data_IF_929775121913
#
_entry.id   IF_929775121913
#
_cell.length_a   1.000
_cell.length_b   1.000
_cell.length_c   1.000
_cell.angle_alpha   90.00
_cell.angle_beta   90.00
_cell.angle_gamma   90.00
#
_symmetry.space_group_name_H-M   'P 1'
#
loop_
_entity.id
_entity.type
_entity.pdbx_description
1 polymer ?
#
# COMPACT_ATOMS: atom_id res chain seq x y z
N UNK A 1 28.98 7.92 25.92
CA UNK A 1 28.17 9.51 25.43
C UNK A 1 27.36 9.58 24.61
N UNK A 2 26.23 9.54 24.20
CA UNK A 2 24.42 10.27 23.66
C UNK A 2 24.81 9.54 22.18
N UNK A 3 23.91 8.47 21.85
CA UNK A 3 22.67 9.22 21.16
C UNK A 3 22.99 9.02 19.78
N UNK A 4 21.96 8.24 19.36
CA UNK A 4 20.93 7.87 18.63
C UNK A 4 19.43 6.78 18.53
N UNK A 5 18.75 6.68 19.46
CA UNK A 5 17.08 6.08 19.22
C UNK A 5 16.32 7.01 17.92
N UNK A 6 17.28 6.49 16.68
CA UNK A 6 16.13 6.89 15.78
C UNK A 6 15.06 6.26 15.46
N UNK A 7 14.17 6.06 15.80
CA UNK A 7 12.62 5.94 15.67
C UNK A 7 12.77 6.35 13.87
N UNK A 8 12.79 5.90 13.11
CA UNK A 8 12.47 5.88 11.45
C UNK A 8 12.70 5.42 10.74
N UNK A 9 11.73 4.22 9.96
CA UNK A 9 12.07 3.48 8.52
C UNK A 9 12.75 1.96 9.60
N UNK A 10 12.18 1.15 8.83
CA UNK A 10 13.20 -0.02 8.98
C UNK A 10 13.69 -0.02 7.57
N UNK A 11 15.27 0.28 8.02
CA UNK A 11 15.71 0.33 7.35
C UNK A 11 16.29 -0.45 5.96
N UNK A 12 15.11 -0.89 5.16
CA UNK A 12 14.80 -2.12 4.48
C UNK A 12 15.99 -1.66 3.02
N UNK A 13 17.39 -2.62 3.42
CA UNK A 13 18.55 -2.51 1.80
C UNK A 13 17.87 -3.16 1.35
N UNK A 14 17.56 -3.06 -0.57
CA UNK A 14 17.46 -4.06 -1.18
C UNK A 14 19.05 -4.46 -2.04
N UNK A 15 19.01 -5.68 -2.28
CA UNK A 15 19.82 -6.02 -2.87
C UNK A 15 19.50 -6.64 -4.05
N UNK A 16 20.37 -6.20 -5.05
CA UNK A 16 20.57 -6.19 -6.94
C UNK A 16 21.50 -7.32 -7.13
N UNK A 17 20.87 -8.50 -7.13
CA UNK A 17 22.01 -9.79 -7.17
C UNK A 17 21.88 -9.69 -8.94
N UNK A 18 22.91 -10.60 -9.56
CA UNK A 18 23.28 -11.26 -10.77
C UNK A 18 23.08 -10.04 -12.03
N UNK A 19 23.41 -9.15 -11.31
CA UNK A 19 23.27 -7.69 -13.08
C UNK A 19 24.65 -7.77 -13.20
N UNK A 20 24.54 -8.12 -14.60
CA UNK A 20 25.78 -7.81 -15.62
C UNK A 20 25.28 -7.25 -16.84
N UNK A 21 25.83 -6.78 -17.15
CA UNK A 21 26.01 -5.80 -18.68
C UNK A 21 27.20 -6.37 -19.68
N UNK A 22 26.30 -6.33 -21.00
CA UNK A 22 26.97 -7.51 -22.22
C UNK A 22 27.48 -6.08 -23.20
N UNK A 23 28.60 -5.67 -23.39
CA UNK A 23 29.49 -4.70 -24.25
C UNK A 23 29.86 -5.34 -25.78
N UNK A 24 29.17 -5.06 -26.77
CA UNK A 24 29.54 -5.67 -27.83
C UNK A 24 31.14 -4.36 -28.25
N UNK A 25 31.92 -5.87 -28.57
CA UNK A 25 33.54 -4.85 -29.47
C UNK A 25 32.83 -4.25 -30.75
N UNK A 26 34.09 -3.02 -30.98
CA UNK A 26 33.93 -2.61 -31.93
C UNK A 26 35.23 -1.82 -32.44
N UNK A 27 35.54 -2.19 -31.75
CA UNK A 27 37.46 -2.38 -31.47
C UNK A 27 38.12 -3.20 -30.36
N UNK A 28 38.97 -3.86 -30.68
CA UNK A 28 39.99 -4.76 -29.94
C UNK A 28 41.04 -3.65 -29.32
N UNK A 29 40.58 -3.95 -28.26
CA UNK A 29 42.14 -3.57 -27.25
C UNK A 29 43.00 -3.85 -26.92
N UNK A 30 43.57 -3.97 -25.70
CA UNK A 30 44.77 -5.02 -25.20
C UNK A 30 43.93 -5.57 -23.86
N UNK A 31 43.86 -7.04 -23.72
CA UNK A 31 43.29 -7.59 -22.38
C UNK A 31 44.28 -8.05 -21.54
N UNK A 32 44.15 -7.58 -20.30
CA UNK A 32 45.10 -7.32 -19.43
C UNK A 32 45.62 -8.41 -18.72
N UNK A 33 45.11 -9.97 -19.29
CA UNK A 33 45.07 -11.44 -18.82
C UNK A 33 43.99 -11.75 -17.85
N UNK A 34 44.69 -12.70 -16.94
CA UNK A 34 43.53 -14.05 -16.60
C UNK A 34 43.24 -14.90 -16.96
N UNK A 35 42.11 -15.70 -16.20
CA UNK A 35 42.32 -16.89 -16.45
C UNK A 35 41.12 -17.05 -18.28
N UNK A 36 41.84 -18.22 -18.44
CA UNK A 36 41.40 -18.68 -19.93
C UNK A 36 40.30 -19.84 -20.01
N UNK A 37 39.44 -20.32 -20.21
CA UNK A 37 38.83 -21.13 -20.76
C UNK A 37 38.09 -21.34 -22.27
N UNK A 38 38.26 -22.95 -22.33
CA UNK A 38 37.76 -22.94 -23.53
C UNK A 38 36.34 -24.49 -23.01
N UNK A 39 35.57 -23.91 -24.34
CA UNK A 39 34.12 -25.02 -24.02
C UNK A 39 34.01 -24.36 -25.63
N UNK A 40 33.37 -25.92 -25.54
CA UNK A 40 33.09 -26.44 -27.62
C UNK A 40 32.76 -25.47 -28.38
N UNK A 41 34.56 -24.96 -29.07
CA UNK A 41 34.49 -24.35 -30.10
C UNK A 41 34.74 -22.49 -30.03
N UNK A 42 34.38 -22.40 -28.63
CA UNK A 42 34.94 -20.44 -28.19
C UNK A 42 35.86 -20.62 -27.02
N UNK A 43 36.35 -19.76 -26.96
CA UNK A 43 37.49 -19.35 -25.53
C UNK A 43 36.99 -17.67 -24.66
N UNK A 44 36.85 -18.15 -23.36
CA UNK A 44 36.58 -16.86 -22.55
C UNK A 44 38.07 -16.57 -22.00
N UNK A 45 37.79 -15.21 -22.12
CA UNK A 45 39.12 -14.92 -20.69
C UNK A 45 37.92 -14.21 -20.02
N UNK A 46 38.39 -14.41 -18.54
CA UNK A 46 38.46 -13.92 -17.31
C UNK A 46 39.14 -12.87 -16.60
N UNK A 47 39.01 -11.87 -16.28
CA UNK A 47 39.72 -10.86 -15.35
C UNK A 47 38.78 -9.85 -14.97
N UNK A 48 39.12 -9.65 -13.17
CA UNK A 48 38.82 -8.43 -12.52
C UNK A 48 39.29 -7.56 -12.96
N UNK A 49 38.71 -6.58 -12.74
CA UNK A 49 38.84 -4.93 -12.85
C UNK A 49 37.85 -4.60 -11.73
N UNK A 50 38.99 -3.61 -10.70
CA UNK A 50 37.88 -3.32 -9.66
C UNK A 50 37.52 -4.30 -8.78
N UNK A 51 35.71 -3.73 -8.50
CA UNK A 51 35.04 -4.51 -8.01
C UNK A 51 34.00 -5.47 -9.27
N UNK A 52 34.82 -5.12 -10.50
CA UNK A 52 33.98 -5.86 -11.39
C UNK A 52 34.57 -7.40 -11.85
N UNK A 53 33.76 -8.41 -12.47
CA UNK A 53 34.40 -9.21 -13.36
C UNK A 53 34.04 -9.37 -14.32
N UNK A 54 35.26 -8.70 -15.23
CA UNK A 54 35.17 -9.46 -16.99
C UNK A 54 35.44 -10.27 -17.24
N UNK A 55 34.34 -10.70 -18.19
CA UNK A 55 34.82 -12.13 -19.40
C UNK A 55 34.53 -11.81 -20.41
N UNK A 56 35.80 -11.76 -21.24
CA UNK A 56 35.44 -11.93 -22.77
C UNK A 56 35.15 -12.82 -23.90
N UNK A 57 34.47 -12.55 -24.28
CA UNK A 57 34.15 -13.63 -25.35
C UNK A 57 34.20 -13.29 -27.27
N UNK A 58 34.53 -13.73 -27.98
CA UNK A 58 34.69 -14.02 -29.34
C UNK A 58 34.20 -12.42 -30.17
N UNK A 59 32.84 -11.82 -29.51
CA UNK A 59 32.50 -10.68 -30.20
C UNK A 59 31.91 -9.57 -29.11
N UNK A 60 31.86 -9.75 -27.74
CA UNK A 60 31.32 -9.01 -26.44
C UNK A 60 32.46 -9.12 -25.13
N UNK A 61 32.36 -7.98 -24.61
CA UNK A 61 33.48 -8.29 -23.17
C UNK A 61 31.52 -8.41 -22.14
N UNK A 62 31.72 -9.12 -20.68
CA UNK A 62 30.46 -9.25 -20.28
C UNK A 62 30.89 -8.76 -18.89
N UNK A 63 29.90 -7.63 -17.94
CA UNK A 63 30.63 -7.25 -17.08
C UNK A 63 29.34 -7.65 -15.90
N UNK A 64 30.35 -8.52 -14.79
CA UNK A 64 29.20 -8.95 -14.01
C UNK A 64 29.60 -7.96 -12.65
N UNK A 65 28.71 -7.65 -12.01
CA UNK A 65 28.65 -6.56 -11.06
C UNK A 65 28.25 -7.63 -9.69
N UNK A 66 29.32 -7.81 -8.43
CA UNK A 66 28.85 -8.68 -7.30
C UNK A 66 27.29 -7.81 -6.90
N UNK A 67 26.83 -8.26 -6.00
CA UNK A 67 25.97 -7.70 -5.24
C UNK A 67 26.30 -6.15 -4.78
N UNK A 68 24.86 -5.16 -5.43
CA UNK A 68 24.93 -4.35 -5.30
C UNK A 68 23.79 -4.01 -4.01
N UNK A 69 23.73 -2.49 -2.93
CA UNK A 69 22.82 -2.56 -2.28
C UNK A 69 22.50 -1.13 -2.85
N UNK A 70 21.21 -0.95 -2.17
CA UNK A 70 20.63 0.22 -2.20
C UNK A 70 19.40 0.80 -1.45
N UNK A 71 18.45 1.59 -1.33
CA UNK A 71 17.66 1.88 -0.33
C UNK A 71 15.88 1.68 -1.44
N UNK A 72 16.30 1.42 -2.53
CA UNK A 72 15.08 1.43 -3.44
C UNK A 72 15.34 0.56 -4.47
N UNK A 73 14.65 -0.39 -5.24
CA UNK A 73 14.87 -1.46 -6.26
C UNK A 73 15.50 -0.58 -7.40
N UNK A 74 14.78 0.14 -7.87
CA UNK A 74 14.83 1.29 -9.21
C UNK A 74 16.06 2.12 -8.99
N UNK A 75 16.31 2.81 -7.67
CA UNK A 75 17.47 3.59 -7.54
C UNK A 75 18.83 2.42 -7.22
N UNK A 76 18.81 1.32 -6.69
CA UNK A 76 19.63 0.50 -7.25
C UNK A 76 19.90 -0.03 -8.43
N UNK A 77 19.13 -0.35 -9.31
CA UNK A 77 19.50 -0.98 -10.79
C UNK A 77 19.84 0.48 -11.21
N UNK A 78 19.61 1.67 -10.95
CA UNK A 78 20.18 2.39 -12.06
C UNK A 78 21.52 2.72 -11.24
N UNK A 79 22.26 2.96 -10.09
CA UNK A 79 23.08 3.41 -9.25
C UNK A 79 24.18 1.97 -9.92
N UNK A 80 23.90 0.79 -9.68
CA UNK A 80 24.57 -0.27 -10.26
C UNK A 80 24.79 -0.75 -11.60
N UNK A 81 24.00 0.11 -12.68
CA UNK A 81 23.90 0.46 -14.55
C UNK A 81 25.02 1.82 -14.26
N UNK A 82 25.16 2.32 -13.69
CA UNK A 82 26.03 4.06 -13.58
C UNK A 82 27.10 3.73 -13.23
N UNK A 83 27.59 2.37 -12.40
CA UNK A 83 28.63 2.25 -11.59
C UNK A 83 29.43 1.24 -12.89
N UNK A 84 28.59 0.13 -13.72
CA UNK A 84 29.51 -0.63 -14.60
C UNK A 84 30.04 0.37 -16.06
N UNK A 85 29.18 1.50 -16.38
CA UNK A 85 29.56 2.35 -16.94
C UNK A 85 30.85 2.99 -17.10
N UNK A 86 30.75 3.72 -15.63
CA UNK A 86 32.10 4.11 -15.40
C UNK A 86 33.48 3.23 -15.78
N UNK A 87 33.42 2.25 -14.39
CA UNK A 87 34.42 1.58 -14.35
C UNK A 87 34.28 0.58 -16.22
N UNK A 88 33.54 0.49 -16.57
CA UNK A 88 33.92 0.20 -18.32
C UNK A 88 34.35 1.45 -19.17
N UNK A 89 33.97 2.36 -19.10
CA UNK A 89 34.85 3.69 -19.78
C UNK A 89 36.32 3.64 -19.12
N UNK A 90 36.65 3.08 -17.69
CA UNK A 90 38.15 3.46 -17.21
C UNK A 90 38.89 2.63 -18.31
N UNK A 91 38.12 1.61 -18.42
CA UNK A 91 38.45 0.11 -18.77
C UNK A 91 38.67 0.50 -20.24
N UNK A 92 38.04 0.78 -20.80
CA UNK A 92 38.52 1.19 -22.38
C UNK A 92 39.65 1.67 -22.71
N UNK A 93 39.65 2.97 -21.81
CA UNK A 93 40.83 4.37 -21.74
C UNK A 93 42.33 3.48 -21.91
N UNK A 94 42.30 2.73 -20.45
CA UNK A 94 43.30 1.78 -20.38
C UNK A 94 43.77 1.11 -20.76
N UNK A 95 43.16 0.43 -21.48
CA UNK A 95 43.35 -0.74 -21.81
C UNK A 95 43.05 -0.78 -24.06
N UNK A 96 42.57 0.68 -24.41
CA UNK A 96 42.40 0.88 -25.59
C UNK A 96 41.53 0.26 -26.38
N UNK A 97 40.16 -0.16 -25.86
CA UNK A 97 39.47 -0.78 -26.32
C UNK A 97 38.10 0.15 -26.80
N UNK A 98 37.16 -0.19 -27.43
CA UNK A 98 36.02 0.26 -27.92
C UNK A 98 35.15 -0.28 -28.75
N UNK A 99 33.78 0.09 -26.98
CA UNK A 99 32.86 -0.99 -26.95
C UNK A 99 31.39 0.02 -27.25
N UNK A 100 30.62 -0.98 -27.82
CA UNK A 100 29.35 -0.38 -28.35
C UNK A 100 28.31 0.05 -27.28
N UNK A 101 27.14 0.37 -27.63
CA UNK A 101 26.15 0.43 -26.76
C UNK A 101 25.67 -0.94 -25.74
N UNK A 102 25.25 -0.88 -24.14
CA UNK A 102 25.49 -2.19 -23.16
C UNK A 102 24.18 -3.06 -23.50
N UNK A 103 24.04 -4.08 -23.20
CA UNK A 103 22.61 -4.49 -23.23
C UNK A 103 22.83 -5.31 -22.21
N UNK A 104 21.51 -5.65 -21.66
CA UNK A 104 21.19 -6.58 -20.04
C UNK A 104 21.85 -8.01 -20.76
N UNK A 105 22.99 -8.38 -19.80
CA UNK A 105 22.97 -9.57 -20.17
C UNK A 105 21.89 -11.31 -19.37
N UNK A 106 21.71 -10.32 -17.88
CA UNK A 106 21.08 -11.29 -17.47
C UNK A 106 20.47 -10.54 -16.77
N UNK A 107 18.83 -11.00 -16.32
CA UNK A 107 17.73 -10.49 -15.37
C UNK A 107 18.36 -10.60 -13.99
N UNK A 108 18.45 -8.97 -13.36
CA UNK A 108 18.98 -8.77 -11.96
C UNK A 108 17.95 -9.24 -10.77
N UNK A 109 18.04 -10.06 -10.04
CA UNK A 109 17.22 -10.14 -8.54
C UNK A 109 16.98 -8.58 -8.17
N UNK A 110 16.32 -8.66 -7.29
CA UNK A 110 15.75 -7.73 -5.92
C UNK A 110 15.29 -7.89 -4.75
N UNK A 111 16.34 -8.46 -4.03
CA UNK A 111 16.13 -8.90 -2.65
C UNK A 111 16.58 -7.78 -1.69
N UNK A 112 15.55 -8.51 -0.30
CA UNK A 112 15.68 -7.70 0.97
C UNK A 112 15.12 -8.83 1.87
N UNK A 113 16.07 -8.76 3.01
CA UNK A 113 15.64 -9.45 4.48
C UNK A 113 14.27 -9.49 5.16
N UNK A 114 13.78 -11.00 4.79
CA UNK A 114 12.38 -10.64 5.47
C UNK A 114 12.44 -11.35 6.59
N UNK A 115 11.94 -10.81 7.71
CA UNK A 115 11.83 -11.67 8.59
C UNK A 115 11.03 -13.40 9.10
N UNK A 116 9.96 -13.31 8.07
CA UNK A 116 8.80 -14.28 7.63
C UNK A 116 9.85 -15.68 6.98
N UNK A 117 10.49 -14.59 6.21
CA UNK A 117 11.46 -15.56 4.66
C UNK A 117 12.60 -16.02 5.95
N UNK A 118 13.28 -15.85 6.89
CA UNK A 118 14.27 -15.81 7.86
C UNK A 118 13.63 -17.22 8.74
N UNK A 119 12.27 -17.24 9.11
CA UNK A 119 11.92 -18.12 9.85
C UNK A 119 11.12 -19.37 8.63
N UNK A 120 10.61 -19.02 7.60
CA UNK A 120 10.05 -20.15 6.59
C UNK A 120 11.04 -20.73 5.89
N UNK A 121 12.12 -19.62 5.32
CA UNK A 121 13.19 -20.47 4.43
C UNK A 121 14.08 -21.59 4.65
N UNK A 122 14.03 -21.40 6.22
CA UNK A 122 14.91 -23.11 6.81
C UNK A 122 14.21 -23.62 6.42
N UNK A 123 12.89 -24.29 6.10
CA UNK A 123 12.11 -25.46 5.80
C UNK A 123 12.03 -25.37 4.62
N UNK A 124 11.71 -24.50 3.50
CA UNK A 124 11.26 -24.69 2.39
C UNK A 124 12.12 -23.59 1.38
N UNK A 125 12.36 -23.65 0.03
CA UNK A 125 13.07 -22.89 -0.82
C UNK A 125 11.74 -22.87 -1.88
N UNK A 126 10.80 -21.78 -2.03
CA UNK A 126 9.90 -21.61 -3.18
C UNK A 126 10.28 -20.68 -3.75
N UNK A 127 10.33 -21.23 -5.46
CA UNK A 127 10.58 -20.09 -6.50
C UNK A 127 8.88 -20.46 -7.79
N UNK A 128 9.23 -19.23 -7.96
CA UNK A 128 8.43 -19.22 -9.19
C UNK A 128 9.08 -18.03 -10.23
N UNK A 129 7.72 -17.63 -11.60
CA UNK A 129 8.22 -17.34 -12.19
C UNK A 129 8.39 -15.30 -12.20
N UNK A 130 7.95 -15.33 -10.95
CA UNK A 130 7.93 -13.47 -10.85
C UNK A 130 8.95 -13.40 -9.45
N UNK A 131 9.24 -14.24 -8.95
CA UNK A 131 10.38 -14.23 -7.36
C UNK A 131 10.17 -15.38 -7.03
N UNK A 132 11.61 -15.75 -5.82
CA UNK A 132 11.30 -16.50 -4.82
C UNK A 132 12.00 -16.24 -3.43
N UNK A 133 11.61 -17.03 -2.57
CA UNK A 133 12.25 -17.44 -1.46
C UNK A 133 13.26 -17.92 -1.00
N UNK A 134 14.03 -17.66 -0.45
CA UNK A 134 15.89 -18.15 -0.29
C UNK A 134 16.30 -17.87 1.02
N UNK A 135 16.44 -18.58 2.27
CA UNK A 135 17.47 -18.58 3.00
C UNK A 135 19.08 -19.30 2.65
N UNK A 136 19.56 -19.54 1.59
CA UNK A 136 20.37 -20.21 1.39
C UNK A 136 21.88 -19.51 2.02
N UNK A 137 21.45 -18.05 2.14
CA UNK A 137 22.99 -17.10 2.53
C UNK A 137 22.33 -16.82 4.15
N UNK A 138 21.55 -17.11 4.51
CA UNK A 138 21.57 -17.39 5.87
C UNK A 138 20.40 -15.80 6.74
N UNK A 139 20.21 -15.00 5.93
CA UNK A 139 19.46 -13.74 6.33
C UNK A 139 17.80 -13.92 6.17
N UNK A 140 17.60 -15.27 5.17
CA UNK A 140 16.17 -15.28 4.91
C UNK A 140 15.17 -14.27 3.87
N UNK A 141 16.27 -14.24 2.74
CA UNK A 141 15.72 -13.04 1.55
C UNK A 141 14.55 -13.52 0.48
N UNK A 142 13.35 -12.51 0.60
CA UNK A 142 12.43 -12.68 -0.37
C UNK A 142 13.19 -11.86 -2.00
N UNK A 143 12.96 -12.84 -3.43
CA UNK A 143 13.43 -12.04 -4.14
C UNK A 143 12.49 -11.74 -5.14
N UNK A 144 12.80 -10.84 -6.31
CA UNK A 144 12.09 -10.60 -7.03
C UNK A 144 12.57 -10.60 -8.33
N UNK A 145 12.48 -10.99 -9.72
CA UNK A 145 12.71 -10.37 -10.75
C UNK A 145 12.35 -9.06 -11.01
N UNK A 146 11.49 -8.33 -10.62
CA UNK A 146 10.75 -7.13 -10.70
C UNK A 146 10.83 -6.48 -10.23
N UNK A 147 11.61 -5.40 -10.47
CA UNK A 147 11.37 -4.17 -9.10
C UNK A 147 10.38 -3.10 -9.05
N UNK A 148 9.05 -3.45 -9.61
CA UNK A 148 7.66 -3.09 -9.62
C UNK A 148 7.28 -3.39 -8.55
N UNK A 149 7.17 -5.29 -8.67
CA UNK A 149 7.12 -6.32 -7.56
C UNK A 149 7.87 -6.24 -6.13
N UNK A 150 8.48 -5.84 -6.21
CA UNK A 150 9.84 -6.15 -5.14
C UNK A 150 8.97 -4.40 -4.34
N UNK A 151 9.09 -3.41 -4.39
CA UNK A 151 7.81 -2.44 -4.23
C UNK A 151 6.93 -2.13 -3.96
N UNK A 152 5.97 -3.09 -4.41
CA UNK A 152 4.55 -3.35 -4.24
C UNK A 152 4.43 -3.90 -3.18
N UNK A 153 5.25 -5.21 -2.48
CA UNK A 153 5.44 -6.08 -1.97
C UNK A 153 5.48 -5.39 -0.52
N UNK A 154 6.81 -4.58 -0.57
CA UNK A 154 6.77 -3.82 0.15
C UNK A 154 6.26 -2.78 1.16
N UNK A 155 5.40 -1.79 0.36
CA UNK A 155 4.47 -0.99 0.36
C UNK A 155 3.21 -2.14 1.19
N UNK A 156 2.59 -3.10 0.49
CA UNK A 156 2.00 -4.11 1.11
C UNK A 156 2.31 -4.49 2.60
N UNK A 157 3.30 -4.88 3.07
CA UNK A 157 3.79 -4.89 4.52
C UNK A 157 4.06 -4.11 5.48
N UNK A 158 4.54 -2.73 4.60
CA UNK A 158 4.85 -1.51 5.56
C UNK A 158 3.43 -0.44 5.69
N UNK A 159 2.62 -0.19 5.03
CA UNK A 159 1.66 0.63 5.00
C UNK A 159 0.27 0.15 4.97
N UNK A 160 -0.19 -1.03 4.69
CA UNK A 160 -1.10 -1.70 5.11
C UNK A 160 -1.56 -2.44 6.40
N UNK A 161 -0.90 -2.06 7.49
CA UNK A 161 -1.11 -2.41 8.70
C UNK A 161 -1.50 -1.33 9.12
N UNK A 162 -0.87 -0.11 9.10
CA UNK A 162 -1.46 1.42 9.40
C UNK A 162 -2.77 1.54 8.80
N UNK A 163 -2.95 1.50 7.19
CA UNK A 163 -4.37 1.63 6.82
C UNK A 163 -5.37 0.78 7.86
N UNK A 164 -5.65 -0.37 7.77
CA UNK A 164 -6.14 -1.42 8.35
C UNK A 164 -6.57 -0.68 9.44
N UNK A 165 -5.78 -0.44 10.64
CA UNK A 165 -5.74 0.55 12.01
C UNK A 165 -6.55 1.01 12.02
N UNK A 166 -6.24 2.32 11.09
CA UNK A 166 -6.81 3.54 10.54
C UNK A 166 -8.52 3.10 10.56
N UNK A 167 -8.66 2.37 9.38
CA UNK A 167 -9.97 1.57 9.30
C UNK A 167 -11.15 0.93 10.47
N UNK A 168 -9.87 0.06 11.43
CA UNK A 168 -10.42 0.02 12.18
C UNK A 168 -11.36 0.41 13.50
N UNK A 169 -10.36 2.02 13.75
CA UNK A 169 -10.86 2.70 14.09
C UNK A 169 -11.59 3.65 14.19
N UNK A 170 -11.94 4.00 12.68
CA UNK A 170 -12.95 4.46 11.95
C UNK A 170 -14.32 3.83 12.26
N UNK A 171 -14.38 2.06 12.17
CA UNK A 171 -15.49 1.95 12.40
C UNK A 171 -15.78 1.53 13.77
N UNK A 172 -14.85 1.89 14.35
CA UNK A 172 -15.49 1.75 15.92
C UNK A 172 -16.14 3.15 16.43
N UNK A 173 -15.47 4.56 15.98
CA UNK A 173 -16.01 5.04 15.96
C UNK A 173 -17.73 5.63 15.34
N UNK A 174 -17.90 4.47 13.81
CA UNK A 174 -19.28 4.46 13.61
C UNK A 174 -20.38 3.88 14.63
N UNK A 175 -19.60 2.75 14.79
CA UNK A 175 -20.60 2.09 15.97
C UNK A 175 -21.00 2.50 16.94
N UNK A 176 -19.92 2.95 17.03
CA UNK A 176 -20.43 3.97 18.71
C UNK A 176 -21.65 5.16 18.72
N UNK A 177 -21.65 5.64 17.10
CA UNK A 177 -22.25 6.94 16.96
C UNK A 177 -24.04 6.54 16.78
N UNK A 178 -24.08 5.34 16.16
CA UNK A 178 -24.89 4.26 15.80
C UNK A 178 -25.76 3.95 16.50
N UNK A 179 -24.79 3.57 18.20
CA UNK A 179 -25.53 3.38 19.21
C UNK A 179 -26.13 4.69 20.11
N UNK A 180 -25.75 5.81 19.88
CA UNK A 180 -26.13 7.03 20.48
C UNK A 180 -27.32 7.74 19.48
N UNK A 181 -26.94 7.02 18.58
CA UNK A 181 -28.34 7.57 17.48
C UNK A 181 -29.80 6.77 18.30
N UNK A 182 -29.43 5.29 17.94
CA UNK A 182 -30.42 4.57 18.41
C UNK A 182 -30.81 4.68 19.81
N UNK A 183 -30.38 5.15 21.02
CA UNK A 183 -30.74 5.46 22.28
C UNK A 183 -31.43 7.30 22.12
N UNK A 184 -30.86 7.59 21.10
CA UNK A 184 -31.64 8.98 20.85
C UNK A 184 -33.27 8.95 20.32
N UNK A 185 -33.12 7.50 19.40
CA UNK A 185 -34.54 7.31 18.41
C UNK A 185 -35.55 6.41 19.41
N UNK A 186 -34.76 5.50 20.55
CA UNK A 186 -35.68 5.50 21.46
C UNK A 186 -36.16 6.13 22.31
N UNK A 187 -35.32 7.29 22.96
CA UNK A 187 -36.14 8.35 23.62
C UNK A 187 -37.16 9.53 23.05
N UNK A 188 -37.08 9.51 21.37
CA UNK A 188 -37.92 10.29 20.63
C UNK A 188 -39.33 9.57 20.33
N UNK A 189 -39.13 8.28 20.49
CA UNK A 189 -40.11 7.20 20.56
C UNK A 189 -41.01 7.40 21.37
N UNK A 190 -40.44 7.17 22.41
CA UNK A 190 -41.47 7.74 24.24
C UNK A 190 -42.00 8.87 24.16
N UNK A 191 -41.43 10.27 23.60
CA UNK A 191 -41.89 11.25 23.60
C UNK A 191 -42.82 11.64 22.15
N UNK A 192 -42.96 10.58 21.45
CA UNK A 192 -43.80 10.83 20.49
C UNK A 192 -45.07 9.99 20.94
N UNK A 193 -45.06 8.95 22.34
CA UNK A 193 -45.85 8.75 22.64
C UNK A 193 -46.77 9.11 23.80
N UNK A 194 -46.08 9.82 24.30
CA UNK A 194 -46.87 10.90 24.86
C UNK A 194 -47.16 11.71 24.30
N UNK A 195 -46.95 12.83 23.73
CA UNK A 195 -47.73 12.99 22.10
C UNK A 195 -48.85 13.07 21.88
N UNK A 196 -49.00 12.10 21.13
CA UNK A 196 -50.00 11.23 20.85
C UNK A 196 -51.18 11.00 21.80
N UNK A 197 -50.74 10.44 23.30
CA UNK A 197 -51.47 10.28 24.15
C UNK A 197 -51.87 12.08 24.59
N UNK A 198 -51.49 13.12 24.66
CA UNK A 198 -51.80 14.33 24.72
C UNK A 198 -52.68 14.94 23.90
N UNK A 199 -52.41 14.60 22.94
CA UNK A 199 -53.59 14.67 21.28
C UNK A 199 -54.69 14.38 21.86
N UNK A 200 -54.78 12.72 22.10
CA UNK A 200 -55.95 11.84 22.28
C UNK A 200 -57.13 12.66 23.51
N UNK A 201 -56.33 13.06 25.01
CA UNK A 201 -56.91 14.00 25.54
C UNK A 201 -57.52 15.17 25.43
N UNK A 202 -56.80 16.03 24.87
CA UNK A 202 -57.29 17.04 24.58
C UNK A 202 -58.32 17.09 23.33
N UNK A 203 -58.57 15.99 22.43
CA UNK A 203 -59.64 15.80 21.78
C UNK A 203 -60.90 15.17 22.51
N UNK A 204 -60.63 14.63 23.27
CA UNK A 204 -61.68 14.30 24.04
C UNK A 204 -62.54 15.43 24.97
N UNK A 205 -61.37 16.42 25.31
CA UNK A 205 -61.80 17.33 26.46
C UNK A 205 -62.75 18.03 25.12
N UNK A 206 -62.11 18.83 24.02
CA UNK A 206 -62.92 19.66 22.72
C UNK A 206 -64.20 18.86 22.53
N UNK A 207 -64.40 17.80 22.39
CA UNK A 207 -66.05 16.49 22.63
C UNK A 207 -66.69 16.83 23.76
N UNK A 208 -66.32 17.03 24.99
CA UNK A 208 -66.72 17.27 25.45
C UNK A 208 -67.19 18.94 25.79
N UNK A 209 -66.22 20.10 25.74
CA UNK A 209 -66.85 21.17 25.31
C UNK A 209 -68.07 21.40 24.37
N UNK A 210 -67.70 20.82 23.24
CA UNK A 210 -68.70 20.57 22.10
C UNK A 210 -70.43 20.18 22.43
N UNK A 211 -70.01 18.89 23.29
CA UNK A 211 -71.28 18.73 24.17
C UNK A 211 -71.97 19.84 25.32
N UNK A 212 -71.56 20.35 25.94
CA UNK A 212 -71.79 21.44 26.99
C UNK A 212 -72.21 22.75 26.45
N UNK A 213 -71.46 23.20 25.25
CA UNK A 213 -72.22 24.10 24.16
C UNK A 213 -73.75 23.52 23.35
N UNK A 214 -73.63 22.82 23.09
CA UNK A 214 -75.02 22.02 22.60
C UNK A 214 -75.64 22.03 23.60
N UNK A 215 -75.61 21.76 24.39
CA UNK A 215 -76.55 21.50 25.58
C UNK A 215 -76.73 23.02 26.14
N UNK A 216 -76.01 24.02 26.75
CA UNK A 216 -75.84 25.50 26.76
C UNK A 216 -77.04 26.18 25.86
N UNK A 217 -76.71 26.39 24.32
CA UNK A 217 -77.40 26.68 23.42
C UNK A 217 -78.88 26.11 23.26
N UNK A 218 -79.49 24.48 23.42
CA UNK A 218 -80.67 24.20 23.76
C UNK A 218 -81.30 25.01 24.85
N UNK A 219 -80.65 24.86 25.83
CA UNK A 219 -81.04 25.87 27.67
C UNK A 219 -81.49 27.22 26.89
N UNK A 220 -80.93 27.81 26.23
CA UNK A 220 -80.91 29.30 26.04
C UNK A 220 -82.03 29.84 25.00
N UNK A 221 -82.57 28.66 24.05
CA UNK A 221 -83.28 28.64 22.50
C UNK A 221 -84.45 28.38 23.83
N UNK A 222 -84.89 27.39 24.72
CA UNK A 222 -85.71 27.02 25.78
C UNK A 222 -86.31 28.14 26.52
N UNK A 223 -85.14 29.00 27.35
CA UNK A 223 -85.51 30.04 27.95
C UNK A 223 -85.45 31.47 26.64
N UNK A 224 -85.46 31.73 25.68
CA UNK A 224 -85.92 32.14 24.49
C UNK A 224 -87.45 32.29 24.55
N UNK A 225 -87.70 31.05 24.61
CA UNK A 225 -89.35 30.87 23.98
C UNK A 225 -89.86 30.71 25.26
N UNK A 226 -89.64 30.89 26.39
CA UNK A 226 -90.13 31.07 27.54
C UNK A 226 -90.02 32.38 28.62
N UNK A 227 -89.76 33.28 27.73
CA UNK A 227 -89.64 34.93 28.36
C UNK A 227 -90.28 35.25 26.77
N UNK A 228 -90.60 34.90 25.91
CA UNK A 228 -91.40 35.13 24.63
C UNK A 228 -90.88 36.79 24.60
N UNK A 229 -90.89 36.71 22.58
CA UNK A 229 -90.20 37.90 22.39
C UNK A 229 -91.51 38.89 22.73
N UNK A 230 -91.09 39.61 22.66
CA UNK A 230 -92.01 40.80 22.45
C UNK A 230 -92.65 41.07 21.68
N UNK A 231 -94.07 40.81 21.19
CA UNK A 231 -94.90 40.59 19.62
C UNK A 231 -95.03 42.34 19.84
N UNK A 232 -94.15 42.96 19.06
CA UNK A 232 -94.32 44.13 18.27
C UNK A 232 -95.14 43.91 17.36
N UNK A 233 -96.86 43.89 18.14
CA UNK A 233 -97.63 44.76 16.67
C UNK A 233 -97.59 45.72 16.42
N UNK A 234 -97.52 45.86 14.80
CA UNK A 234 -97.72 46.65 14.38
C UNK A 234 -99.28 47.01 14.33
#
# INVERSE_FOLDING_TARGET
GLAGSGKGELGLRFRVDGFSLRFPVIKWGFWPGGEWWEMRGWRAGKYKFGNLTLVRTSRSIIAYLPSFYGENPWRALLEAYLYVLAVMQEFQEKYGWVLGAPILNTKPSFEFADPFVRESGRVSRVGCSRGFVDASRGEGEIGFLDPELAEAYIRMVTEVPGKVEFLRRSVLRVESLLERVAESMGVFARAMEQHVALIESIKGVVDELGRAVAELRLSVRELRELLGEPRCRR
#
